data_IF_782813125124
#
_entry.id   IF_782813125124
#
_cell.length_a   1.000
_cell.length_b   1.000
_cell.length_c   1.000
_cell.angle_alpha   90.00
_cell.angle_beta   90.00
_cell.angle_gamma   90.00
#
_symmetry.space_group_name_H-M   'P 1'
#
loop_
_entity.id
_entity.type
_entity.pdbx_description
1 polymer ?
#
# COMPACT_ATOMS: atom_id res chain seq x y z
N UNK A 1 23.84 -4.51 -2.04
CA UNK A 1 22.68 -4.98 -0.61
C UNK A 1 22.04 -4.13 -0.36
N UNK A 2 21.02 -3.51 -0.62
CA UNK A 2 19.73 -3.28 0.16
C UNK A 2 19.16 -3.94 0.84
N UNK A 3 19.17 -2.98 1.84
CA UNK A 3 19.03 -3.00 3.79
C UNK A 3 17.30 -3.18 3.87
N UNK A 4 17.33 -4.40 4.16
CA UNK A 4 15.55 -5.15 4.10
C UNK A 4 14.92 -3.86 5.80
N UNK A 5 15.40 -3.28 5.79
CA UNK A 5 14.76 -3.26 7.80
C UNK A 5 14.65 -1.94 8.46
N UNK A 6 13.89 -0.94 7.51
CA UNK A 6 13.93 0.72 7.81
C UNK A 6 12.90 1.45 7.52
N UNK A 7 11.60 0.60 7.26
CA UNK A 7 10.22 1.49 7.03
C UNK A 7 10.30 1.80 8.53
N UNK A 8 9.65 3.48 8.55
CA UNK A 8 9.55 3.95 9.41
C UNK A 8 8.48 3.52 10.35
N UNK A 9 8.95 3.74 11.75
CA UNK A 9 7.85 3.14 12.79
C UNK A 9 6.58 3.36 12.16
N UNK A 10 6.18 4.89 11.60
CA UNK A 10 4.90 4.97 11.39
C UNK A 10 3.70 4.56 9.81
N UNK A 11 4.98 4.04 9.79
CA UNK A 11 4.50 2.83 8.59
C UNK A 11 4.49 1.21 9.07
N UNK A 12 5.38 0.79 10.18
CA UNK A 12 5.25 -0.04 10.08
C UNK A 12 3.50 -1.11 10.60
N UNK A 13 2.79 -0.17 11.22
CA UNK A 13 1.42 -0.62 11.27
C UNK A 13 0.83 -0.75 9.66
N UNK A 14 0.67 0.00 9.14
CA UNK A 14 0.29 -0.35 7.82
C UNK A 14 0.82 -1.76 7.19
N UNK A 15 1.79 -1.63 7.08
CA UNK A 15 2.98 -2.87 6.53
C UNK A 15 2.08 -4.21 7.26
N UNK A 16 2.25 -4.21 8.49
CA UNK A 16 1.92 -5.12 8.97
C UNK A 16 0.28 -5.60 8.97
N UNK A 17 -0.40 -4.21 8.68
CA UNK A 17 -2.11 -4.90 8.46
C UNK A 17 -2.37 -5.43 7.38
N UNK A 18 -1.35 -4.80 5.81
CA UNK A 18 -1.40 -5.59 4.60
C UNK A 18 -0.88 -6.59 4.53
N UNK A 19 0.38 -7.22 5.33
CA UNK A 19 0.64 -8.47 5.25
C UNK A 19 -0.19 -9.26 5.95
N UNK A 20 -0.92 -8.77 7.01
CA UNK A 20 -1.93 -9.44 7.28
C UNK A 20 -3.47 -9.74 6.43
N UNK A 21 -3.92 -8.83 5.76
CA UNK A 21 -5.02 -8.64 4.80
C UNK A 21 -4.15 -9.51 3.68
N UNK A 22 -3.27 -9.98 3.43
CA UNK A 22 -2.85 -10.21 2.20
C UNK A 22 -1.18 -11.43 2.51
N UNK A 23 -1.94 -12.32 3.33
CA UNK A 23 -1.00 -13.13 3.84
C UNK A 23 -0.25 -14.25 2.78
N UNK A 24 -1.10 -14.63 1.91
CA UNK A 24 -0.45 -15.36 0.33
C UNK A 24 0.09 -14.58 -0.67
N UNK A 25 0.19 -12.84 -0.40
CA UNK A 25 0.62 -12.06 -1.58
C UNK A 25 0.08 -11.54 -2.18
N UNK A 26 0.15 -9.81 -2.54
CA UNK A 26 -0.84 -8.97 -2.50
C UNK A 26 -1.13 -9.51 -4.87
N UNK A 27 -2.19 -9.67 -4.99
CA UNK A 27 -2.47 -10.16 -6.68
C UNK A 27 -2.20 -8.64 -7.05
N UNK A 28 -1.89 -8.32 -8.58
CA UNK A 28 -1.89 -7.43 -9.59
C UNK A 28 -3.24 -6.23 -9.24
N UNK A 29 -4.43 -6.95 -8.90
CA UNK A 29 -5.74 -6.52 -9.37
C UNK A 29 -5.85 -5.72 -7.70
N UNK A 30 -5.45 -5.71 -7.00
CA UNK A 30 -5.45 -5.66 -5.30
C UNK A 30 -4.17 -4.45 -5.22
N UNK A 31 -3.18 -4.69 -6.41
CA UNK A 31 -1.82 -3.80 -5.74
C UNK A 31 -2.33 -2.41 -6.51
N UNK A 32 -2.78 -2.40 -7.52
CA UNK A 32 -3.05 -0.91 -7.77
C UNK A 32 -4.14 0.08 -6.96
N UNK A 33 -5.24 -1.22 -6.68
CA UNK A 33 -6.30 -0.40 -5.85
C UNK A 33 -5.69 0.06 -4.49
N UNK A 34 -4.87 -0.85 -4.07
CA UNK A 34 -4.45 -0.72 -2.99
C UNK A 34 -3.28 0.95 -2.65
N UNK A 35 -2.61 0.88 -4.25
CA UNK A 35 -1.82 2.09 -4.34
C UNK A 35 -2.77 3.44 -3.98
N UNK A 36 -3.81 3.60 -5.09
CA UNK A 36 -4.67 4.25 -4.98
C UNK A 36 -5.53 5.37 -3.97
N UNK A 37 -6.07 4.00 -3.00
CA UNK A 37 -6.54 3.94 -1.72
C UNK A 37 -5.96 4.51 -0.84
N UNK A 38 -4.54 4.17 -0.96
CA UNK A 38 -3.45 4.59 0.48
C UNK A 38 -2.45 5.98 -0.40
N UNK A 39 -2.96 6.12 -0.95
CA UNK A 39 -2.31 7.64 -1.50
C UNK A 39 -2.74 8.76 -1.64
N UNK A 40 -4.42 8.80 -0.85
CA UNK A 40 -5.12 9.64 -0.60
C UNK A 40 -4.60 10.31 1.15
N UNK A 41 -3.68 8.67 1.95
CA UNK A 41 -3.26 8.67 3.06
C UNK A 41 -1.72 9.23 3.22
N UNK A 42 -0.71 8.76 2.46
CA UNK A 42 0.58 8.90 2.48
C UNK A 42 1.30 9.83 1.04
N UNK A 43 2.15 10.03 1.78
CA UNK A 43 3.10 10.57 0.37
C UNK A 43 3.48 9.74 -0.52
N UNK A 44 3.81 9.96 -1.99
CA UNK A 44 4.16 9.12 -2.60
C UNK A 44 5.29 8.40 -2.03
N UNK A 45 6.24 9.09 -1.40
CA UNK A 45 7.82 8.14 -0.71
C UNK A 45 7.45 7.43 0.30
N UNK A 46 6.64 7.60 0.82
CA UNK A 46 5.97 6.54 1.97
C UNK A 46 5.46 5.69 1.25
N UNK A 47 3.89 5.57 0.54
CA UNK A 47 3.61 4.65 -0.27
C UNK A 47 4.63 4.08 -0.92
N UNK A 48 5.35 4.14 -1.26
CA UNK A 48 6.44 3.58 -2.02
C UNK A 48 7.46 2.48 -1.04
N UNK A 49 7.77 3.42 0.14
CA UNK A 49 8.33 2.26 0.93
C UNK A 49 7.23 1.43 1.30
N UNK A 50 6.49 1.68 1.76
CA UNK A 50 5.48 0.52 2.67
C UNK A 50 5.12 -0.41 1.22
N UNK A 51 4.81 -0.13 0.00
CA UNK A 51 4.30 -1.00 -0.89
C UNK A 51 5.62 -1.91 -1.35
N UNK A 52 7.15 -1.06 -1.42
CA UNK A 52 7.87 -1.97 -1.71
C UNK A 52 8.45 -3.36 -0.92
N UNK A 53 8.11 -2.89 0.93
CA UNK A 53 8.22 -3.96 1.49
C UNK A 53 7.37 -5.01 2.17
N UNK A 54 5.65 -4.57 1.87
CA UNK A 54 5.10 -5.66 1.59
C UNK A 54 5.19 -6.35 0.27
N UNK A 55 5.34 -5.70 -0.78
CA UNK A 55 5.43 -6.87 -2.23
C UNK A 55 6.99 -7.23 -2.65
N UNK A 56 8.04 -6.77 -2.17
CA UNK A 56 9.04 -7.37 -1.52
C UNK A 56 9.99 -6.95 -3.37
N UNK A 57 9.29 -5.75 -3.49
CA UNK A 57 9.46 -4.68 -4.63
C UNK A 57 10.49 -3.72 -4.72
N UNK A 58 11.43 -2.96 -5.61
CA UNK A 58 12.13 -2.32 -5.16
C UNK A 58 11.11 -0.98 -5.20
N UNK A 59 11.71 0.16 -4.37
CA UNK A 59 11.08 1.56 -3.71
C UNK A 59 11.00 2.23 -5.10
N UNK A 60 11.82 2.05 -5.41
CA UNK A 60 11.73 3.25 -6.98
C UNK A 60 10.81 2.76 -8.48
N UNK A 61 10.42 0.86 -8.29
CA UNK A 61 9.91 0.36 -9.27
C UNK A 61 8.13 0.99 -8.78
N UNK A 62 8.06 0.88 -7.22
CA UNK A 62 6.06 0.90 -6.61
C UNK A 62 6.42 2.39 -7.20
N UNK A 63 7.13 3.49 -6.78
CA UNK A 63 7.13 5.03 -6.99
C UNK A 63 6.70 4.76 -8.57
N UNK A 64 7.36 4.23 -9.47
CA UNK A 64 6.73 4.74 -10.91
C UNK A 64 5.56 3.98 -11.18
N UNK A 65 5.15 2.78 -10.42
CA UNK A 65 3.60 2.30 -10.49
C UNK A 65 2.72 3.54 -9.53
N UNK A 66 3.04 3.96 -8.98
CA UNK A 66 2.06 5.02 -8.57
C UNK A 66 2.33 6.13 -9.30
N UNK A 67 2.74 6.40 -9.98
CA UNK A 67 2.51 7.68 -11.26
C UNK A 67 2.31 7.25 -12.38
N UNK A 68 2.12 5.65 -12.90
CA UNK A 68 1.05 5.31 -13.66
C UNK A 68 -0.35 5.12 -13.36
N UNK A 69 -0.30 4.71 -11.72
CA UNK A 69 -1.57 4.82 -11.21
C UNK A 69 -2.61 5.77 -11.23
N UNK A 70 -1.67 6.89 -10.78
CA UNK A 70 -2.39 8.05 -10.42
C UNK A 70 -2.82 8.43 -11.92
N UNK A 71 -2.19 8.03 -13.36
CA UNK A 71 -2.73 8.79 -14.37
C UNK A 71 -3.85 7.62 -15.20
N UNK A 72 -3.75 6.32 -14.90
CA UNK A 72 -4.36 5.62 -15.19
C UNK A 72 -5.82 5.18 -14.59
N UNK A 73 -6.10 5.71 -13.04
CA UNK A 73 -7.40 5.27 -11.96
C UNK A 73 -7.76 3.90 -12.25
N UNK A 74 -7.22 3.19 -10.83
CA UNK A 74 -7.59 2.05 -11.10
C UNK A 74 -9.88 2.31 -11.11
N UNK A 75 -10.37 1.00 -10.83
CA UNK A 75 -11.81 0.20 -11.30
C UNK A 75 -12.14 1.05 -9.89
N UNK A 76 -13.34 1.69 -9.98
CA UNK A 76 -13.32 1.92 -8.07
C UNK A 76 -14.16 0.79 -7.63
N UNK A 77 -14.64 -0.13 -8.13
CA UNK A 77 -15.37 -1.10 -7.60
C UNK A 77 -13.86 -2.22 -6.86
N UNK A 78 -12.82 -2.25 -7.90
CA UNK A 78 -11.29 -2.72 -7.09
C UNK A 78 -10.96 -1.76 -5.68
N UNK A 79 -10.94 -0.93 -5.76
CA UNK A 79 -10.46 0.21 -4.71
C UNK A 79 -11.69 -0.32 -3.43
N UNK A 80 -12.90 -0.20 -3.83
CA UNK A 80 -13.57 -0.52 -2.56
C UNK A 80 -13.61 -1.82 -1.96
N UNK A 81 -13.30 -2.81 -2.63
CA UNK A 81 -13.25 -4.27 -2.17
C UNK A 81 -11.81 -3.97 -1.45
N UNK A 82 -10.50 -3.37 -2.18
CA UNK A 82 -9.52 -3.30 -1.45
C UNK A 82 -10.04 -2.39 -0.03
N UNK A 83 -10.53 -1.71 0.06
CA UNK A 83 -10.69 -0.63 1.11
C UNK A 83 -11.70 -1.50 2.57
N UNK A 84 -12.58 -2.56 1.78
CA UNK A 84 -13.52 -3.18 3.09
C UNK A 84 -13.01 -4.33 3.19
N UNK A 85 -11.81 -4.95 2.59
CA UNK A 85 -10.88 -5.55 3.08
C UNK A 85 -9.93 -4.91 3.88
N UNK A 86 -9.28 -4.10 3.99
CA UNK A 86 -8.62 -3.71 4.76
C UNK A 86 -8.66 -3.17 5.62
N UNK A 87 -10.38 -2.39 5.89
CA UNK A 87 -11.24 -1.92 6.94
C UNK A 87 -11.29 -3.54 7.95
N UNK A 88 -11.65 -4.72 7.69
CA UNK A 88 -11.53 -5.86 8.42
C UNK A 88 -10.26 -5.70 9.49
N UNK A 89 -9.15 -5.09 8.65
CA UNK A 89 -7.58 -5.54 9.48
C UNK A 89 -6.89 -3.96 9.99
N UNK A 90 -8.15 -2.99 9.66
CA UNK A 90 -7.53 -2.34 10.82
C UNK A 90 -6.94 -0.97 10.36
N UNK A 91 -7.85 -0.71 8.84
CA UNK A 91 -7.23 0.62 8.08
C UNK A 91 -7.81 1.82 8.97
N UNK A 92 -8.55 2.38 9.61
CA UNK A 92 -9.25 2.77 10.65
C UNK A 92 -8.24 3.51 11.63
N UNK A 93 -6.91 2.48 12.28
CA UNK A 93 -6.20 3.03 12.50
C UNK A 93 -4.73 3.23 12.03
N UNK A 94 -4.39 2.92 10.95
CA UNK A 94 -3.57 3.64 10.03
C UNK A 94 -4.17 5.05 9.34
N UNK A 95 -4.92 5.18 9.42
CA UNK A 95 -6.11 6.37 8.73
C UNK A 95 -6.18 7.66 9.43
N UNK A 96 -6.11 7.20 10.67
CA UNK A 96 -6.63 8.08 12.02
C UNK A 96 -5.32 8.62 12.70
N UNK A 97 -3.85 9.10 12.31
CA UNK A 97 -2.99 9.35 12.85
C UNK A 97 -2.85 10.68 11.74
N UNK A 98 -3.74 11.66 12.32
CA UNK A 98 -3.33 13.04 11.84
C UNK A 98 -2.62 13.59 13.17
#
# INVERSE_FOLDING_TARGET
>A
MSTPDTLPPTLSGAARMLRSAYSGGMPDTAYFAVLALLYDHFSDRNLAELMAAVTHKDAETVLNDIYACASSKPEPSSVEAAKNLLAQHGLQAVCAED
#
